data_IF_727087413777
#
_entry.id   IF_727087413777
#
_cell.length_a   1.000
_cell.length_b   1.000
_cell.length_c   1.000
_cell.angle_alpha   90.00
_cell.angle_beta   90.00
_cell.angle_gamma   90.00
#
_symmetry.space_group_name_H-M   'P 1'
#
loop_
_entity.id
_entity.type
_entity.pdbx_description
1 polymer ?
#
# COMPACT_ATOMS: atom_id res chain seq x y z
N UNK A 1 -37.12 -50.76 15.88
CA UNK A 1 -37.48 -49.55 16.06
C UNK A 1 -35.81 -49.16 16.09
N UNK A 2 -35.18 -48.81 14.64
CA UNK A 2 -33.78 -48.45 14.44
C UNK A 2 -33.56 -47.26 14.44
N UNK A 3 -32.44 -46.31 15.23
CA UNK A 3 -32.78 -44.87 15.08
C UNK A 3 -31.69 -44.86 14.40
N UNK A 4 -31.46 -43.40 13.38
CA UNK A 4 -30.52 -43.07 12.32
C UNK A 4 -29.81 -42.27 13.40
N UNK A 5 -28.19 -42.71 13.11
CA UNK A 5 -28.23 -41.69 13.82
C UNK A 5 -27.93 -39.92 12.97
N UNK A 6 -28.56 -39.04 13.20
CA UNK A 6 -28.31 -37.52 12.40
C UNK A 6 -26.77 -37.36 12.18
N UNK A 7 -26.49 -37.30 11.00
CA UNK A 7 -25.21 -36.53 10.77
C UNK A 7 -25.21 -35.14 10.72
N UNK A 8 -24.56 -34.57 11.69
CA UNK A 8 -23.90 -32.84 12.03
C UNK A 8 -23.58 -32.89 10.11
N UNK A 9 -24.44 -31.52 9.62
CA UNK A 9 -23.88 -31.48 8.55
C UNK A 9 -21.85 -30.58 8.74
N UNK A 10 -21.01 -31.17 7.75
CA UNK A 10 -19.80 -30.36 8.03
C UNK A 10 -19.42 -29.10 8.20
N UNK A 11 -18.77 -28.35 9.15
CA UNK A 11 -18.71 -26.90 9.21
C UNK A 11 -18.40 -26.51 8.09
N UNK A 12 -18.85 -25.18 7.67
CA UNK A 12 -18.63 -24.25 6.60
C UNK A 12 -17.69 -23.73 5.81
N UNK A 13 -17.42 -24.94 5.24
CA UNK A 13 -15.70 -24.25 4.48
C UNK A 13 -15.63 -22.65 4.19
N UNK A 14 -15.10 -21.97 5.44
CA UNK A 14 -15.15 -20.55 5.41
C UNK A 14 -14.70 -20.33 3.78
N UNK A 15 -14.78 -19.77 3.29
CA UNK A 15 -14.16 -18.89 1.54
C UNK A 15 -12.98 -18.47 2.01
N UNK A 16 -12.49 -18.85 0.90
CA UNK A 16 -10.85 -18.58 1.64
C UNK A 16 -10.99 -16.76 1.18
N UNK A 17 -10.22 -16.00 1.76
CA UNK A 17 -9.98 -14.86 2.26
C UNK A 17 -9.59 -14.11 0.71
N UNK A 18 -10.36 -13.54 0.79
CA UNK A 18 -10.39 -12.17 -0.26
C UNK A 18 -8.98 -11.53 -0.32
N UNK A 19 -8.41 -10.80 -1.92
CA UNK A 19 -7.16 -10.47 -2.16
C UNK A 19 -6.73 -9.80 -0.89
N UNK A 20 -7.68 -8.52 -1.02
CA UNK A 20 -7.33 -7.69 0.11
C UNK A 20 -6.96 -7.92 1.84
N UNK A 21 -8.12 -9.11 2.05
CA UNK A 21 -7.35 -9.59 3.39
C UNK A 21 -6.56 -10.13 3.69
N UNK A 22 -5.96 -11.04 2.56
CA UNK A 22 -4.63 -11.37 2.07
C UNK A 22 -3.81 -10.43 2.38
N UNK A 23 -3.54 -9.48 1.38
CA UNK A 23 -2.63 -8.59 1.49
C UNK A 23 -2.65 -8.20 2.92
N UNK A 24 -3.42 -7.67 3.41
CA UNK A 24 -3.72 -6.68 5.04
C UNK A 24 -2.49 -7.74 5.63
N UNK A 25 -3.20 -8.79 5.70
CA UNK A 25 -2.47 -10.35 6.60
C UNK A 25 -1.11 -10.20 6.18
N UNK A 26 -0.61 -10.48 5.13
CA UNK A 26 0.91 -10.20 4.86
C UNK A 26 1.50 -8.82 5.37
N UNK A 27 1.22 -7.95 5.12
CA UNK A 27 1.54 -6.40 5.63
C UNK A 27 2.03 -6.39 7.04
N UNK A 28 0.69 -6.73 7.78
CA UNK A 28 1.07 -6.71 8.90
C UNK A 28 2.47 -7.78 9.76
N UNK A 29 2.33 -8.98 8.86
CA UNK A 29 3.07 -9.99 9.11
C UNK A 29 4.95 -9.59 8.77
N UNK A 30 5.31 -8.88 7.33
CA UNK A 30 5.90 -8.75 7.36
C UNK A 30 6.23 -7.04 8.12
N UNK A 31 5.40 -5.80 8.68
CA UNK A 31 5.97 -5.31 9.67
C UNK A 31 6.37 -5.88 10.97
N UNK A 32 5.48 -6.92 11.48
CA UNK A 32 5.98 -7.77 12.59
C UNK A 32 7.64 -8.13 12.82
N UNK A 33 8.11 -8.86 11.44
CA UNK A 33 9.35 -9.75 10.88
C UNK A 33 10.05 -8.07 11.29
N UNK A 34 9.66 -7.07 10.65
CA UNK A 34 10.87 -6.35 10.17
C UNK A 34 11.13 -5.28 11.61
N UNK A 35 9.95 -5.37 12.66
CA UNK A 35 10.13 -4.75 13.76
C UNK A 35 10.99 -5.24 14.73
N UNK A 36 10.57 -6.99 15.13
CA UNK A 36 11.38 -7.75 15.97
C UNK A 36 12.80 -8.23 15.29
N UNK A 37 13.34 -8.48 14.34
CA UNK A 37 14.23 -9.14 13.76
C UNK A 37 15.08 -8.22 12.86
N UNK A 38 16.05 -7.43 12.96
CA UNK A 38 17.17 -6.24 12.13
C UNK A 38 17.68 -7.65 11.11
N UNK A 39 17.89 -8.81 11.33
CA UNK A 39 18.32 -9.87 9.86
C UNK A 39 17.68 -10.09 9.19
N UNK A 40 16.35 -10.07 9.63
CA UNK A 40 15.16 -10.68 8.64
C UNK A 40 14.59 -9.39 7.71
N UNK A 41 14.64 -8.30 8.82
CA UNK A 41 14.67 -6.59 7.94
C UNK A 41 15.92 -6.69 6.74
N UNK A 42 16.92 -6.61 7.22
CA UNK A 42 17.77 -6.44 6.19
C UNK A 42 17.99 -7.22 4.98
N UNK A 43 17.42 -8.49 5.41
CA UNK A 43 17.83 -9.40 4.10
C UNK A 43 16.17 -8.86 3.17
N UNK A 44 15.09 -8.48 3.30
CA UNK A 44 14.06 -7.88 3.28
C UNK A 44 14.28 -6.98 2.24
N UNK A 45 14.82 -5.70 2.75
CA UNK A 45 15.63 -4.99 2.37
C UNK A 45 16.42 -5.28 0.58
N UNK A 46 17.39 -6.16 0.99
CA UNK A 46 18.61 -6.99 0.10
C UNK A 46 17.46 -7.05 -1.28
N UNK A 47 16.08 -7.02 -1.76
CA UNK A 47 15.71 -7.57 -2.69
C UNK A 47 15.15 -6.45 -3.58
N UNK A 48 15.29 -4.89 -2.70
CA UNK A 48 14.63 -3.72 -3.11
C UNK A 48 14.78 -3.25 -4.49
N UNK A 49 13.72 -3.37 -5.60
CA UNK A 49 14.06 -3.09 -6.83
C UNK A 49 14.67 -4.61 -8.24
N UNK A 50 14.76 -5.53 -6.90
CA UNK A 50 14.99 -6.96 -7.62
C UNK A 50 13.78 -7.83 -8.26
N UNK A 51 14.68 -8.28 -10.00
CA UNK A 51 13.69 -10.01 -9.96
C UNK A 51 13.86 -10.58 -8.51
N UNK A 52 12.63 -11.51 -8.68
CA UNK A 52 12.48 -12.34 -7.11
C UNK A 52 13.45 -13.28 -7.79
N UNK A 53 14.29 -13.77 -8.87
CA UNK A 53 15.19 -14.28 -8.56
C UNK A 53 16.61 -14.59 -8.06
N UNK A 54 16.48 -13.05 -7.96
CA UNK A 54 17.92 -12.56 -7.66
C UNK A 54 17.37 -12.24 -6.19
N UNK A 55 16.38 -12.36 -6.04
CA UNK A 55 16.23 -12.22 -4.13
C UNK A 55 16.51 -13.39 -3.15
N UNK A 56 17.35 -13.88 -3.27
CA UNK A 56 18.03 -15.16 -2.67
C UNK A 56 17.87 -14.97 -1.05
N UNK A 57 18.28 -14.18 -0.47
CA UNK A 57 18.49 -13.67 0.95
C UNK A 57 16.65 -13.24 1.51
N UNK A 58 15.77 -13.45 0.33
CA UNK A 58 14.54 -13.09 0.92
C UNK A 58 13.73 -14.19 0.71
N UNK A 59 13.80 -15.35 0.28
CA UNK A 59 13.10 -16.31 0.09
C UNK A 59 12.78 -16.91 1.56
N UNK A 60 14.07 -17.28 2.55
CA UNK A 60 13.85 -17.93 3.45
C UNK A 60 13.06 -17.04 5.05
N UNK A 61 12.75 -16.32 4.28
CA UNK A 61 11.96 -15.22 5.37
C UNK A 61 10.56 -14.95 4.96
N UNK A 62 10.28 -14.73 3.56
CA UNK A 62 8.76 -14.41 2.96
C UNK A 62 8.37 -15.73 2.36
N UNK A 63 9.18 -16.64 1.89
CA UNK A 63 8.11 -17.68 0.73
C UNK A 63 7.38 -18.35 1.69
N UNK A 64 7.16 -18.67 2.69
CA UNK A 64 5.99 -19.05 3.31
C UNK A 64 4.78 -18.36 3.91
N UNK A 65 4.94 -16.77 3.51
CA UNK A 65 3.89 -15.97 4.13
C UNK A 65 3.60 -15.46 2.57
N UNK A 66 3.74 -15.84 1.50
CA UNK A 66 3.09 -15.71 -0.04
C UNK A 66 2.23 -16.36 -0.32
N UNK A 67 0.51 -16.07 -0.26
CA UNK A 67 -0.53 -17.12 -0.10
C UNK A 67 -0.31 -18.35 -1.05
N UNK A 68 -0.63 -19.63 -1.23
CA UNK A 68 -0.53 -20.85 -1.74
C UNK A 68 -0.80 -19.98 -3.48
N UNK A 69 -2.51 -19.83 -3.52
CA UNK A 69 -2.89 -19.07 -4.66
C UNK A 69 -2.07 -17.75 -5.84
N UNK A 70 -1.10 -17.03 -4.66
CA UNK A 70 -1.07 -16.08 -5.27
C UNK A 70 0.77 -16.37 -5.56
N UNK A 71 0.99 -17.86 -5.30
CA UNK A 71 2.20 -17.54 -5.63
C UNK A 71 2.09 -18.53 -7.83
N UNK A 72 1.17 -18.76 -7.91
CA UNK A 72 1.06 -19.29 -9.25
C UNK A 72 1.47 -18.28 -9.89
N UNK A 73 1.17 -17.02 -10.07
CA UNK A 73 1.29 -16.09 -11.25
C UNK A 73 2.90 -15.28 -10.80
N UNK A 74 3.77 -15.29 -11.95
CA UNK A 74 4.84 -14.50 -11.43
C UNK A 74 4.87 -13.14 -11.01
N UNK A 75 3.96 -12.54 -11.63
CA UNK A 75 3.51 -11.36 -11.06
C UNK A 75 3.06 -11.06 -9.97
N UNK A 76 2.34 -11.87 -9.81
CA UNK A 76 1.82 -11.76 -8.10
C UNK A 76 2.92 -11.91 -7.12
N UNK A 77 2.96 -13.00 -7.21
CA UNK A 77 4.34 -13.15 -6.35
C UNK A 77 5.48 -12.08 -6.26
N UNK A 78 5.99 -11.76 -7.44
CA UNK A 78 6.85 -10.64 -7.44
C UNK A 78 6.13 -9.07 -6.92
N UNK A 79 5.11 -9.33 -6.90
CA UNK A 79 4.05 -7.68 -5.91
C UNK A 79 4.76 -8.50 -4.30
N UNK A 80 4.58 -9.40 -4.02
CA UNK A 80 4.76 -9.74 -2.29
C UNK A 80 5.93 -9.29 -2.34
N UNK A 81 7.08 -9.88 -2.97
CA UNK A 81 8.70 -9.83 -2.80
C UNK A 81 8.97 -8.27 -3.10
N UNK A 82 8.58 -7.20 -3.57
CA UNK A 82 8.39 -5.85 -3.75
C UNK A 82 7.58 -5.14 -3.02
N UNK A 83 6.77 -5.28 -2.25
CA UNK A 83 6.01 -4.79 -0.95
C UNK A 83 7.36 -5.22 -0.07
N UNK A 84 7.41 -6.19 0.52
CA UNK A 84 8.08 -6.35 1.37
C UNK A 84 9.54 -5.91 1.51
N UNK A 85 9.71 -5.87 0.68
CA UNK A 85 11.32 -5.14 0.21
C UNK A 85 11.12 -3.47 0.60
N UNK A 86 10.02 -2.95 0.16
CA UNK A 86 9.91 -1.36 0.48
C UNK A 86 9.28 -1.40 1.81
N UNK A 87 8.53 -1.54 2.98
CA UNK A 87 8.16 -2.16 3.84
C UNK A 87 9.78 -1.73 4.80
N UNK A 88 10.83 -3.10 4.41
CA UNK A 88 11.81 -3.03 5.34
C UNK A 88 12.83 -1.93 5.20
N UNK A 89 12.67 -1.51 3.94
CA UNK A 89 13.40 0.16 3.60
C UNK A 89 12.65 1.63 4.16
N UNK A 90 12.05 1.07 5.00
CA UNK A 90 10.79 2.72 5.41
C UNK A 90 12.18 2.44 6.58
N UNK A 91 12.71 3.70 6.83
CA UNK A 91 13.42 4.08 8.54
C UNK A 91 11.99 3.59 9.73
N UNK A 92 12.93 2.99 10.32
CA UNK A 92 12.15 2.39 11.80
C UNK A 92 11.54 3.50 12.34
N UNK A 93 10.51 4.01 13.00
CA UNK A 93 10.38 4.89 13.94
C UNK A 93 10.87 5.83 14.62
N UNK A 94 11.94 6.62 13.98
CA UNK A 94 12.65 8.15 14.58
C UNK A 94 12.02 8.09 15.78
N UNK A 95 12.07 7.61 17.05
CA UNK A 95 11.33 8.20 18.46
C UNK A 95 11.38 9.45 18.34
N UNK A 96 9.88 9.76 17.48
CA UNK A 96 9.24 10.70 17.70
C UNK A 96 8.36 11.29 19.26
N UNK A 97 9.05 11.95 20.14
CA UNK A 97 7.73 11.27 21.25
C UNK A 97 6.55 11.67 20.89
N UNK A 98 5.40 10.80 21.73
CA UNK A 98 4.26 10.28 21.60
C UNK A 98 3.64 11.56 21.49
N UNK A 99 3.02 12.03 20.57
CA UNK A 99 1.93 13.37 20.81
C UNK A 99 0.66 12.11 20.72
N UNK A 100 0.03 12.66 21.89
CA UNK A 100 -1.19 11.59 21.74
C UNK A 100 -2.18 12.10 20.33
N UNK A 101 -2.73 10.63 19.96
CA UNK A 101 -3.06 10.36 18.64
C UNK A 101 -4.59 11.02 18.59
N UNK A 102 -4.65 12.38 18.34
CA UNK A 102 -6.13 13.05 18.50
C UNK A 102 -6.37 13.04 17.40
N UNK A 103 -6.94 11.24 16.66
CA UNK A 103 -8.19 10.99 16.23
C UNK A 103 -8.68 9.53 16.37
N UNK A 104 -9.65 9.24 16.81
CA UNK A 104 -10.03 8.03 17.20
C UNK A 104 -10.08 7.26 15.25
N UNK A 105 -9.61 6.01 14.82
CA UNK A 105 -9.67 5.35 14.08
C UNK A 105 -11.12 5.28 13.26
N UNK A 106 -11.13 6.04 12.46
CA UNK A 106 -12.34 6.12 11.64
C UNK A 106 -12.77 4.80 11.14
N UNK A 107 -14.04 4.45 11.20
CA UNK A 107 -14.50 3.69 10.92
C UNK A 107 -14.30 2.70 9.20
N UNK A 108 -13.56 1.95 9.38
CA UNK A 108 -13.63 0.82 7.89
C UNK A 108 -12.21 2.28 7.21
N UNK A 109 -11.19 2.07 7.34
CA UNK A 109 -9.80 2.81 6.33
C UNK A 109 -9.90 2.68 4.92
N UNK A 110 -11.02 3.78 4.65
CA UNK A 110 -11.11 3.85 2.94
C UNK A 110 -9.70 3.07 2.11
N UNK A 111 -10.03 2.35 1.50
CA UNK A 111 -8.48 2.23 0.45
C UNK A 111 -8.04 3.24 -0.17
N UNK A 112 -6.54 3.65 0.11
CA UNK A 112 -6.13 4.72 -0.45
C UNK A 112 -5.07 4.34 -1.27
N UNK A 113 -5.54 4.22 -2.89
CA UNK A 113 -4.67 4.17 -3.88
C UNK A 113 -3.56 4.92 -3.78
N UNK A 114 -2.45 4.43 -4.68
CA UNK A 114 -1.41 5.42 -4.92
C UNK A 114 -1.33 6.49 -5.49
N UNK A 115 -2.57 7.18 -6.22
CA UNK A 115 -2.88 8.44 -6.43
C UNK A 115 -3.04 9.18 -5.60
N UNK A 116 -4.00 8.68 -4.96
CA UNK A 116 -4.93 9.86 -3.91
C UNK A 116 -3.16 9.64 -2.35
N UNK A 117 -2.25 8.63 -2.23
CA UNK A 117 -1.47 8.95 -1.16
C UNK A 117 0.14 10.03 -1.72
N UNK A 118 -0.23 9.70 -2.84
CA UNK A 118 0.51 11.11 -3.62
C UNK A 118 0.22 12.71 -3.53
N UNK A 119 -1.12 12.98 -3.58
CA UNK A 119 -1.76 13.85 -3.79
C UNK A 119 -1.83 14.23 -2.15
N UNK A 120 -2.61 13.15 -1.15
CA UNK A 120 -1.60 14.20 0.35
C UNK A 120 -0.31 14.06 0.34
N UNK A 121 0.33 13.38 -0.15
CA UNK A 121 1.67 13.95 0.05
C UNK A 121 1.93 15.62 -0.14
N UNK A 122 0.98 15.84 -1.52
CA UNK A 122 1.41 17.36 -1.56
C UNK A 122 0.78 18.25 -0.40
N UNK A 123 -0.62 17.97 -0.04
CA UNK A 123 -1.32 18.59 1.05
C UNK A 123 -0.43 18.26 2.40
N UNK A 124 0.41 17.67 2.41
CA UNK A 124 1.43 17.83 3.77
C UNK A 124 2.52 18.45 3.31
N UNK A 125 2.68 19.15 2.37
CA UNK A 125 4.17 19.29 1.98
C UNK A 125 5.29 18.40 1.09
N UNK A 126 5.06 17.47 1.25
CA UNK A 126 6.45 16.51 1.38
C UNK A 126 6.72 16.76 -0.15
N UNK A 127 5.94 17.13 -0.98
CA UNK A 127 6.20 16.88 -2.18
C UNK A 127 5.27 18.78 -2.97
N UNK A 128 6.04 18.85 -4.32
CA UNK A 128 5.31 19.47 -4.99
C UNK A 128 4.78 19.30 -6.07
N UNK A 129 3.28 19.88 -6.65
CA UNK A 129 2.17 18.97 -7.18
C UNK A 129 2.81 18.69 -8.50
N UNK A 130 3.55 19.50 -9.23
CA UNK A 130 3.86 19.06 -10.51
C UNK A 130 4.88 18.03 -10.51
N UNK A 131 5.94 17.64 -9.18
CA UNK A 131 6.49 16.62 -9.13
C UNK A 131 6.03 15.18 -9.04
N UNK A 132 4.44 15.33 -8.05
CA UNK A 132 3.76 14.17 -7.79
C UNK A 132 2.91 13.83 -9.27
N UNK A 133 2.72 14.38 -9.74
CA UNK A 133 2.24 14.16 -11.32
C UNK A 133 3.00 13.50 -11.88
N UNK A 134 3.95 14.56 -12.28
CA UNK A 134 4.95 13.70 -13.18
C UNK A 134 5.59 12.18 -12.49
N UNK A 135 5.89 11.95 -11.43
CA UNK A 135 5.76 10.43 -10.67
C UNK A 135 4.82 10.01 -11.63
N UNK A 136 3.82 10.36 -10.42
CA UNK A 136 2.52 9.36 -11.43
C UNK A 136 2.29 8.85 -12.81
N UNK A 137 2.53 10.22 -13.70
CA UNK A 137 2.37 9.74 -15.09
C UNK A 137 3.48 9.00 -15.52
N UNK A 138 4.41 8.74 -14.95
CA UNK A 138 5.69 8.05 -15.37
C UNK A 138 5.15 6.29 -15.05
N UNK A 139 4.80 6.22 -13.44
CA UNK A 139 4.63 5.00 -13.08
C UNK A 139 3.38 4.59 -14.23
N UNK A 140 2.26 5.32 -14.14
CA UNK A 140 1.10 4.84 -15.65
C UNK A 140 1.77 4.16 -16.45
N UNK A 141 2.81 4.81 -17.10
CA UNK A 141 3.27 3.95 -18.14
C UNK A 141 4.48 3.15 -18.36
N UNK A 142 4.48 2.66 -17.22
CA UNK A 142 5.59 1.28 -16.96
C UNK A 142 4.20 0.24 -17.29
N UNK A 143 5.88 -1.18 -18.11
CA UNK A 143 5.12 -2.38 -17.59
C UNK A 143 5.43 -2.84 -16.46
N UNK A 144 4.99 -4.26 -16.23
CA UNK A 144 5.65 -4.65 -14.94
C UNK A 144 6.73 -4.62 -14.30
N UNK A 145 7.77 -4.77 -14.95
CA UNK A 145 9.28 -4.11 -14.96
C UNK A 145 10.16 -2.82 -14.40
N UNK A 146 9.31 -2.30 -15.35
CA UNK A 146 9.80 -0.90 -15.55
C UNK A 146 8.88 -0.41 -14.17
N UNK A 147 7.29 -0.48 -13.55
CA UNK A 147 7.05 0.10 -12.18
C UNK A 147 7.78 -0.74 -11.01
N UNK A 148 7.92 -1.61 -11.31
CA UNK A 148 8.81 -1.89 -10.10
C UNK A 148 10.23 -1.44 -9.61
N UNK A 149 10.96 -1.25 -10.81
CA UNK A 149 11.90 -0.48 -10.62
C UNK A 149 11.90 0.84 -9.90
N UNK A 150 10.43 1.52 -10.85
CA UNK A 150 10.62 2.80 -10.41
C UNK A 150 9.98 3.44 -8.97
N UNK A 151 9.16 2.45 -8.44
CA UNK A 151 7.98 2.41 -7.52
C UNK A 151 8.75 2.73 -6.50
N UNK A 152 9.90 2.14 -5.74
CA UNK A 152 10.68 2.67 -4.57
C UNK A 152 11.14 3.77 -4.76
N UNK A 153 11.57 4.67 -5.13
CA UNK A 153 11.53 5.53 -5.57
C UNK A 153 10.60 6.69 -4.96
N UNK A 154 9.41 6.72 -5.82
CA UNK A 154 8.33 7.38 -5.48
C UNK A 154 7.57 7.24 -4.08
N UNK A 155 7.68 5.72 -3.94
CA UNK A 155 7.03 5.34 -2.54
C UNK A 155 7.71 5.94 -1.09
N UNK A 156 9.18 6.23 -1.51
CA UNK A 156 10.35 6.30 -0.44
C UNK A 156 9.97 7.89 -0.16
N UNK A 157 9.28 8.92 -0.74
CA UNK A 157 8.64 10.11 -0.18
C UNK A 157 7.51 10.04 0.53
N UNK A 158 6.73 9.13 -0.14
CA UNK A 158 5.46 8.77 0.91
C UNK A 158 5.81 8.50 2.36
N UNK A 159 6.62 7.57 2.76
CA UNK A 159 7.07 7.03 3.75
C UNK A 159 7.64 8.13 4.75
N UNK A 160 8.02 9.36 4.71
CA UNK A 160 8.03 10.46 5.53
C UNK A 160 6.80 10.79 6.33
N UNK A 161 5.45 10.06 5.74
CA UNK A 161 5.02 10.31 7.32
C UNK A 161 4.33 8.58 7.72
N UNK A 162 3.92 8.47 8.84
CA UNK A 162 3.27 7.28 9.12
C UNK A 162 1.95 7.13 8.25
N UNK A 163 2.02 6.34 8.11
CA UNK A 163 0.63 5.94 7.21
C UNK A 163 0.39 6.67 5.41
N UNK A 164 1.93 6.85 5.33
CA UNK A 164 1.75 7.90 4.11
C UNK A 164 1.32 6.51 2.52
N UNK A 165 1.67 5.36 2.70
CA UNK A 165 1.37 4.08 1.73
C UNK A 165 0.64 3.56 2.38
N UNK A 166 -0.53 2.92 1.63
CA UNK A 166 -1.62 1.92 2.21
C UNK A 166 -0.73 0.95 1.05
N UNK A 167 -0.19 0.05 1.89
CA UNK A 167 0.50 -1.07 1.20
C UNK A 167 -0.37 -2.09 1.60
N UNK A 168 -1.43 -2.72 2.06
CA UNK A 168 -2.40 -3.58 1.63
C UNK A 168 -3.15 -3.45 0.03
N UNK A 169 -3.66 -1.88 0.03
CA UNK A 169 -4.21 -1.42 -1.57
C UNK A 169 -3.01 -1.41 -2.69
N UNK A 170 -1.79 -1.26 -2.13
CA UNK A 170 -0.75 -1.02 -3.43
C UNK A 170 -0.11 -2.73 -3.89
N UNK A 171 -0.20 -3.64 -2.52
CA UNK A 171 0.18 -5.16 -2.85
C UNK A 171 -1.03 -5.58 -3.66
N UNK A 172 -2.04 -5.11 -4.00
CA UNK A 172 -3.74 -5.30 -4.85
C UNK A 172 -3.05 -4.88 -6.33
N UNK A 173 -2.90 -3.77 -6.23
CA UNK A 173 -2.38 -3.23 -7.20
C UNK A 173 -1.63 -3.53 -8.10
N UNK A 174 -0.94 -4.01 -7.61
CA UNK A 174 1.05 -4.95 -7.93
C UNK A 174 0.43 -5.59 -8.63
N UNK A 175 0.12 -6.49 -7.96
CA UNK A 175 -0.47 -8.00 -7.91
C UNK A 175 -1.28 -8.34 -9.41
N UNK A 176 -2.15 -7.01 -9.59
CA UNK A 176 -3.33 -7.12 -10.89
C UNK A 176 -3.22 -6.13 -11.44
N UNK A 177 -1.36 -5.82 -11.56
CA UNK A 177 -0.85 -4.60 -12.67
C UNK A 177 -0.76 -5.49 -14.04
N UNK A 178 -0.21 -6.46 -14.32
CA UNK A 178 0.04 -6.95 -15.43
C UNK A 178 -1.85 -7.38 -16.31
N UNK A 179 -2.86 -7.62 -16.05
CA UNK A 179 -4.13 -7.71 -15.90
C UNK A 179 -5.31 -6.78 -16.22
N UNK A 180 -4.81 -6.00 -15.27
CA UNK A 180 -5.79 -5.13 -14.81
C UNK A 180 -4.89 -3.25 -15.05
N UNK A 181 -4.01 -3.20 -15.90
CA UNK A 181 -3.10 -1.82 -15.42
C UNK A 181 -4.12 -0.98 -16.24
N UNK A 182 -4.98 -1.05 -17.24
CA UNK A 182 -5.59 0.28 -17.68
C UNK A 182 -6.63 0.74 -16.76
N UNK A 183 -7.09 -0.24 -15.79
CA UNK A 183 -8.05 0.03 -15.33
C UNK A 183 -7.55 0.69 -13.63
N UNK A 184 -6.59 -0.03 -13.28
CA UNK A 184 -5.71 0.71 -12.29
C UNK A 184 -4.98 1.78 -12.28
N UNK A 185 -4.39 2.36 -13.10
CA UNK A 185 -3.94 3.46 -14.01
C UNK A 185 -4.89 4.79 -14.10
N UNK A 186 -6.29 4.15 -14.52
CA UNK A 186 -7.36 5.47 -14.41
C UNK A 186 -8.06 5.25 -12.90
N UNK A 187 -7.48 4.52 -12.28
CA UNK A 187 -8.70 4.62 -10.50
C UNK A 187 -7.21 5.71 -9.84
N UNK A 188 -5.64 5.22 -10.45
CA UNK A 188 -4.64 6.00 -9.64
C UNK A 188 -4.55 7.73 -10.23
N UNK A 189 -5.00 7.79 -11.39
CA UNK A 189 -5.25 9.24 -11.74
C UNK A 189 -6.28 9.76 -11.24
N UNK A 190 -7.41 9.39 -11.25
CA UNK A 190 -8.82 9.60 -10.91
C UNK A 190 -8.65 9.98 -9.67
N UNK A 191 -8.42 9.31 -8.93
CA UNK A 191 -8.23 9.80 -7.53
C UNK A 191 -7.16 10.64 -7.11
N UNK A 192 -5.98 10.71 -7.62
CA UNK A 192 -5.32 11.64 -7.32
C UNK A 192 -6.01 13.57 -7.52
N UNK A 193 -6.71 13.93 -8.80
CA UNK A 193 -7.04 14.37 -9.30
C UNK A 193 -8.28 14.79 -8.50
N UNK A 194 -9.03 14.15 -8.12
CA UNK A 194 -9.76 14.11 -6.91
C UNK A 194 -10.07 14.47 -6.00
N UNK A 195 -8.68 14.41 -5.29
CA UNK A 195 -8.47 14.41 -3.86
C UNK A 195 -7.79 16.21 -4.40
N UNK A 196 -6.99 16.44 -5.29
CA UNK A 196 -6.30 17.80 -5.52
C UNK A 196 -7.65 18.95 -5.32
N UNK A 197 -8.18 18.82 -6.60
CA UNK A 197 -9.87 19.33 -6.33
C UNK A 197 -10.60 19.45 -5.69
N UNK A 198 -10.75 18.84 -4.51
CA UNK A 198 -11.21 19.04 -3.13
C UNK A 198 -10.43 19.78 -2.12
N UNK A 199 -9.15 19.52 -2.28
CA UNK A 199 -8.33 20.25 -1.40
C UNK A 199 -8.36 21.99 -1.83
N UNK A 200 -7.84 21.88 -3.24
CA UNK A 200 -8.62 23.70 -3.71
C UNK A 200 -9.57 24.26 -3.24
N UNK A 201 -10.72 24.03 -3.66
CA UNK A 201 -11.83 24.15 -2.79
C UNK A 201 -12.30 24.18 -1.60
N UNK A 202 -11.55 23.51 -0.78
CA UNK A 202 -11.21 23.64 0.75
C UNK A 202 -11.08 24.94 1.35
N UNK A 203 -9.47 25.25 0.38
CA UNK A 203 -8.71 25.98 0.68
C UNK A 203 -9.84 27.53 -0.10
N UNK A 204 -10.55 27.45 -1.42
CA UNK A 204 -10.60 28.62 -1.44
C UNK A 204 -12.18 29.21 -0.50
N UNK A 205 -12.87 28.05 -0.28
CA UNK A 205 -13.72 28.45 1.12
C UNK A 205 -13.55 28.87 2.22
N UNK A 206 -12.14 28.35 3.17
CA UNK A 206 -11.72 28.62 3.65
C UNK A 206 -11.40 30.84 3.76
N UNK A 207 -10.32 30.91 2.52
CA UNK A 207 -9.67 31.72 2.68
C UNK A 207 -11.16 32.99 2.44
N UNK A 208 -11.93 32.39 1.67
CA UNK A 208 -13.47 33.60 1.43
C UNK A 208 -14.32 33.69 2.77
N UNK A 209 -14.09 32.60 3.18
CA UNK A 209 -14.73 32.82 4.98
C UNK A 209 -13.87 33.97 6.31
N UNK A 210 -12.28 33.86 5.79
CA UNK A 210 -11.39 34.61 6.44
C UNK A 210 -11.52 35.81 6.23
N UNK A 211 -11.95 36.19 4.91
CA UNK A 211 -11.58 37.91 4.03
C UNK A 211 -13.11 38.08 4.78
N UNK A 212 -14.25 37.68 4.91
CA UNK A 212 -15.53 37.75 5.03
C UNK A 212 -15.62 37.93 6.71
N UNK A 213 -14.88 37.38 7.29
CA UNK A 213 -15.04 37.38 9.42
C UNK A 213 -13.49 38.78 9.45
N UNK A 214 -12.70 38.83 8.63
CA UNK A 214 -11.89 40.46 8.69
C UNK A 214 -12.44 41.89 8.04
N UNK A 215 -13.79 41.21 7.65
CA UNK A 215 -14.71 42.31 6.93
C UNK A 215 -15.46 43.08 7.93
N UNK A 216 -16.38 42.42 9.25
CA UNK A 216 -17.26 42.26 10.33
C UNK A 216 -16.45 42.80 11.27
#
# INVERSE_FOLDING_TARGET
MTTIPQQTPPASAEDPPGPHARAHRFVAQVRALCKDDPGKRAALRSGLGRPVDDCARMHWVIADLVPVPDRQYESTERAYYAIAAMIASVPGPVAVPAQPAKTPASPATARRNLGECLAQAVEAGLMRESSAESRLRLLTKQSVGGLHRHLPSAVRILTGRPEGVDWAQLLVDLAFWERDRPRITRRWLQAFYRTRLRTDRQNADTADNEERAAAA
#
